data_IF_279196050205
#
_entry.id   IF_279196050205
#
_cell.length_a   1.000
_cell.length_b   1.000
_cell.length_c   1.000
_cell.angle_alpha   90.00
_cell.angle_beta   90.00
_cell.angle_gamma   90.00
#
_symmetry.space_group_name_H-M   'P 1'
#
loop_
_entity.id
_entity.type
_entity.pdbx_description
1 polymer ?
#
# COMPACT_ATOMS: atom_id res chain seq x y z
N UNK A 1 -1.20 -46.22 12.18
CA UNK A 1 -0.13 -46.06 12.42
C UNK A 1 0.59 -44.78 12.22
N UNK A 2 0.15 -43.49 12.63
CA UNK A 2 1.44 -42.22 12.60
C UNK A 2 1.55 -41.70 13.36
N UNK A 3 2.83 -41.48 13.78
CA UNK A 3 3.42 -40.61 14.45
C UNK A 3 3.41 -39.28 14.58
N UNK A 4 2.46 -38.68 15.22
CA UNK A 4 3.09 -37.11 15.56
C UNK A 4 3.43 -36.51 17.20
N UNK A 5 4.68 -36.29 16.81
CA UNK A 5 5.42 -36.01 19.00
C UNK A 5 4.63 -34.63 19.18
N UNK A 6 4.46 -34.56 20.05
CA UNK A 6 4.21 -33.29 20.39
C UNK A 6 5.68 -31.85 21.16
N UNK A 7 5.48 -30.69 20.39
CA UNK A 7 6.17 -29.85 20.60
C UNK A 7 6.06 -29.63 21.84
N UNK A 8 6.65 -29.58 23.21
CA UNK A 8 6.63 -29.15 24.50
C UNK A 8 7.31 -27.65 24.34
N UNK A 9 6.46 -26.56 25.88
CA UNK A 9 7.02 -25.36 25.68
C UNK A 9 8.23 -25.50 26.01
N UNK A 10 8.95 -24.20 25.05
CA UNK A 10 10.28 -23.74 25.37
C UNK A 10 10.15 -22.48 25.90
N UNK A 11 11.34 -22.66 27.11
CA UNK A 11 11.30 -21.51 28.00
C UNK A 11 12.35 -20.27 27.67
N UNK A 12 12.43 -19.01 28.24
CA UNK A 12 12.56 -18.19 28.17
C UNK A 12 13.98 -18.07 28.82
N UNK A 13 15.08 -18.29 28.30
CA UNK A 13 16.03 -17.80 28.31
C UNK A 13 17.23 -18.08 27.63
N UNK A 14 17.65 -16.88 27.05
CA UNK A 14 18.64 -16.09 25.90
C UNK A 14 19.94 -16.44 25.94
N UNK A 15 20.84 -16.74 25.31
CA UNK A 15 21.80 -17.15 25.32
C UNK A 15 22.79 -15.95 25.19
N UNK A 16 24.00 -15.85 25.97
CA UNK A 16 25.06 -15.02 26.18
C UNK A 16 25.96 -14.60 25.13
N UNK A 17 26.00 -13.89 24.19
CA UNK A 17 26.74 -13.65 23.31
C UNK A 17 27.98 -12.75 23.68
N UNK A 18 29.26 -13.64 22.91
CA UNK A 18 30.17 -13.26 23.45
C UNK A 18 31.02 -11.52 22.34
N UNK A 19 31.64 -11.02 23.39
CA UNK A 19 32.06 -9.15 22.63
C UNK A 19 33.40 -9.71 22.24
N UNK A 20 33.38 -9.85 21.09
CA UNK A 20 34.79 -9.77 20.15
C UNK A 20 35.00 -8.08 19.74
N UNK A 21 35.98 -7.65 20.54
CA UNK A 21 36.56 -6.16 19.93
C UNK A 21 37.01 -6.42 18.45
N UNK A 22 36.78 -5.99 17.16
CA UNK A 22 37.41 -6.46 16.21
C UNK A 22 37.12 -4.60 15.23
N UNK A 23 38.42 -4.23 14.89
CA UNK A 23 37.86 -2.76 14.76
C UNK A 23 37.41 -2.96 13.29
N UNK A 24 35.83 -2.27 12.81
CA UNK A 24 35.40 -2.29 11.69
C UNK A 24 36.12 -1.06 11.14
N UNK A 25 36.42 -2.24 9.84
CA UNK A 25 37.20 -0.96 8.75
C UNK A 25 35.90 -0.35 8.11
N UNK A 26 35.82 1.19 8.49
CA UNK A 26 35.36 2.08 7.88
C UNK A 26 35.12 2.50 6.59
N UNK A 27 34.30 1.65 6.18
CA UNK A 27 33.52 1.48 4.72
C UNK A 27 33.12 2.88 4.42
N UNK A 28 33.83 4.14 4.07
CA UNK A 28 33.17 5.59 3.38
C UNK A 28 31.71 5.39 2.41
N UNK A 29 30.85 5.36 3.43
CA UNK A 29 29.52 5.19 2.64
C UNK A 29 29.20 7.28 2.35
N UNK A 30 30.16 7.71 1.90
CA UNK A 30 29.90 9.17 1.12
C UNK A 30 28.43 8.46 -0.19
N UNK A 31 27.83 7.66 0.00
CA UNK A 31 26.92 8.05 -0.87
C UNK A 31 25.36 8.53 -0.51
N UNK A 32 25.38 9.94 -0.63
CA UNK A 32 24.16 10.83 -0.24
C UNK A 32 23.55 9.71 -0.97
N UNK A 33 22.13 9.58 0.30
CA UNK A 33 20.98 8.96 -0.04
C UNK A 33 19.91 9.68 -1.15
N UNK A 34 19.60 9.30 -2.34
CA UNK A 34 19.02 9.64 -3.41
C UNK A 34 17.90 10.75 -2.31
N UNK A 35 17.95 12.12 -2.98
CA UNK A 35 17.02 13.15 -1.98
C UNK A 35 15.24 12.61 -1.81
N UNK A 36 15.29 12.67 -0.48
CA UNK A 36 14.31 12.14 -0.42
C UNK A 36 12.97 13.02 -1.35
N UNK A 37 12.31 12.71 -2.03
CA UNK A 37 11.04 13.02 -3.23
C UNK A 37 10.40 14.04 -2.03
N UNK A 38 10.26 15.16 -2.32
CA UNK A 38 9.30 16.29 -1.52
C UNK A 38 7.81 15.96 -1.42
N UNK A 39 7.35 15.26 -0.70
CA UNK A 39 6.41 14.78 0.26
C UNK A 39 5.08 15.82 0.01
N UNK A 40 4.22 15.77 -0.59
CA UNK A 40 3.31 16.93 -0.74
C UNK A 40 3.20 17.73 -1.43
N UNK A 41 3.15 17.67 -2.82
CA UNK A 41 3.23 18.57 -4.10
C UNK A 41 1.65 19.38 -4.13
N UNK A 42 1.29 20.79 -4.24
CA UNK A 42 0.13 21.25 -4.90
C UNK A 42 -0.67 19.85 -5.52
N UNK A 43 -0.15 19.08 -6.77
CA UNK A 43 -0.11 18.43 -7.22
C UNK A 43 -1.13 17.22 -6.61
N UNK A 44 -0.21 16.51 -5.72
CA UNK A 44 -0.46 15.55 -4.89
C UNK A 44 -1.91 16.06 -4.40
N UNK A 45 -2.01 16.97 -3.62
CA UNK A 45 -2.98 17.47 -2.72
C UNK A 45 -4.26 17.44 -3.64
N UNK A 46 -4.03 17.93 -4.85
CA UNK A 46 -5.51 17.85 -6.01
C UNK A 46 -5.73 16.53 -6.34
N UNK A 47 -5.19 15.36 -6.70
CA UNK A 47 -5.53 13.79 -6.44
C UNK A 47 -5.59 13.92 -5.04
N UNK A 48 -5.64 13.36 -4.35
CA UNK A 48 -6.09 13.38 -3.15
C UNK A 48 -7.40 13.94 -2.83
N UNK A 49 -7.61 15.33 -3.21
CA UNK A 49 -8.63 15.57 -2.86
C UNK A 49 -9.97 15.30 -3.71
N UNK A 50 -9.34 15.15 -5.56
CA UNK A 50 -10.00 13.93 -6.06
C UNK A 50 -10.60 12.37 -5.65
N UNK A 51 -9.51 12.00 -5.28
CA UNK A 51 -9.58 10.68 -3.87
C UNK A 51 -10.96 10.95 -3.12
N UNK A 52 -11.10 12.10 -2.20
CA UNK A 52 -12.48 12.33 -1.64
C UNK A 52 -13.29 12.21 -2.20
N UNK A 53 -13.74 13.77 -3.48
CA UNK A 53 -14.67 13.35 -4.29
C UNK A 53 -14.87 12.00 -4.63
N UNK A 54 -14.46 11.32 -5.15
CA UNK A 54 -14.63 9.75 -5.50
C UNK A 54 -15.75 9.03 -4.77
N UNK A 55 -14.76 8.87 -3.18
CA UNK A 55 -15.33 7.97 -1.85
C UNK A 55 -16.49 8.85 -1.87
N UNK A 56 -17.05 9.97 -1.89
CA UNK A 56 -17.99 10.61 -1.47
C UNK A 56 -19.24 10.43 -1.91
N UNK A 57 -19.21 10.06 -3.17
CA UNK A 57 -20.11 9.20 -4.41
C UNK A 57 -20.55 7.77 -3.53
N UNK A 58 -20.11 7.03 -2.49
CA UNK A 58 -20.69 6.06 -1.94
C UNK A 58 -21.54 6.38 -0.74
N UNK A 59 -21.58 7.66 -0.16
CA UNK A 59 -21.83 8.29 1.22
C UNK A 59 -22.93 7.64 1.56
N UNK A 60 -23.41 6.28 2.89
CA UNK A 60 -24.04 5.56 3.14
C UNK A 60 -24.70 4.66 3.01
N UNK A 61 -23.46 3.94 1.26
CA UNK A 61 -23.81 2.86 1.35
C UNK A 61 -22.72 1.48 1.31
N UNK A 62 -21.65 2.16 1.96
CA UNK A 62 -20.35 1.15 1.93
C UNK A 62 -20.47 0.93 3.81
N UNK A 63 -21.29 0.86 4.39
CA UNK A 63 -21.28 0.32 5.74
C UNK A 63 -21.15 -1.23 5.95
N UNK A 64 -20.68 -2.42 6.51
CA UNK A 64 -19.57 -1.72 7.42
C UNK A 64 -18.64 -0.92 6.82
N UNK A 65 -18.25 -1.00 5.86
CA UNK A 65 -17.01 -0.39 5.66
C UNK A 65 -16.50 1.02 5.26
N UNK A 66 -15.35 0.83 5.06
CA UNK A 66 -15.32 2.77 4.91
C UNK A 66 -15.89 3.13 3.57
N UNK A 67 -15.47 4.37 3.51
CA UNK A 67 -15.72 5.64 2.24
C UNK A 67 -14.14 5.55 1.35
N UNK A 68 -14.14 4.85 0.57
CA UNK A 68 -12.62 4.84 -0.33
C UNK A 68 -12.50 5.44 -1.42
N UNK A 69 -11.47 6.32 -1.74
CA UNK A 69 -10.98 6.99 -3.42
C UNK A 69 -10.44 6.27 -3.97
N UNK A 70 -10.05 6.19 -5.19
CA UNK A 70 -8.59 5.83 -5.86
C UNK A 70 -8.23 6.69 -6.77
N UNK A 71 -7.32 7.64 -7.31
CA UNK A 71 -6.64 7.78 -8.69
C UNK A 71 -5.72 7.25 -8.97
N UNK A 72 -5.34 6.74 -10.24
CA UNK A 72 -4.28 6.29 -10.55
C UNK A 72 -3.54 7.63 -11.84
N UNK A 73 -1.94 8.31 -11.70
CA UNK A 73 -1.46 8.93 -12.72
C UNK A 73 -0.48 8.58 -13.67
N UNK A 74 -0.69 8.79 -14.75
CA UNK A 74 0.91 8.11 -15.79
C UNK A 74 1.76 10.16 -16.24
N UNK A 75 2.44 10.30 -16.15
CA UNK A 75 3.19 11.15 -17.04
C UNK A 75 2.09 12.36 -16.57
N UNK A 76 1.18 12.77 -15.69
CA UNK A 76 0.87 13.84 -15.20
C UNK A 76 -0.66 13.81 -15.57
N UNK A 77 -1.27 12.69 -16.19
CA UNK A 77 -2.44 12.80 -16.59
C UNK A 77 -3.20 11.00 -15.55
N UNK A 78 -4.37 11.69 -15.40
CA UNK A 78 -5.10 10.92 -14.62
C UNK A 78 -5.84 9.67 -15.68
N UNK A 79 -5.03 8.38 -15.33
CA UNK A 79 -5.39 7.32 -16.41
C UNK A 79 -6.29 5.92 -15.73
N UNK A 80 -6.60 6.38 -15.07
CA UNK A 80 -7.94 5.61 -14.07
C UNK A 80 -8.19 5.87 -12.53
N UNK A 81 -9.64 5.83 -12.48
CA UNK A 81 -10.31 6.29 -11.33
C UNK A 81 -11.09 5.13 -10.53
N UNK A 82 -11.44 5.24 -9.20
CA UNK A 82 -11.92 4.19 -8.50
C UNK A 82 -12.57 5.29 -7.11
N UNK A 83 -13.63 3.96 -6.64
CA UNK A 83 -13.98 4.41 -5.31
C UNK A 83 -14.86 2.83 -4.96
N UNK A 84 -14.84 2.62 -3.58
CA UNK A 84 -15.57 1.79 -3.46
C UNK A 84 -17.55 2.03 -2.95
N UNK A 85 -18.24 0.85 -3.83
CA UNK A 85 -19.55 1.75 -4.17
C UNK A 85 -20.22 1.03 -3.18
N UNK A 86 -20.12 0.03 -2.43
CA UNK A 86 -20.58 -0.84 -1.18
C UNK A 86 -20.20 -2.46 -0.71
N UNK A 87 -20.13 -2.52 0.39
CA UNK A 87 -19.68 -4.02 0.79
C UNK A 87 -19.61 -5.31 0.26
N UNK A 88 -18.34 -5.64 -0.03
CA UNK A 88 -18.97 -7.15 -0.90
C UNK A 88 -18.27 -6.78 -2.27
N UNK A 89 -18.54 -5.59 -2.29
CA UNK A 89 -17.33 -5.23 -3.95
C UNK A 89 -16.29 -4.58 -4.04
N UNK A 90 -15.85 -4.62 -5.13
CA UNK A 90 -14.18 -4.63 -5.54
C UNK A 90 -13.73 -3.28 -4.87
N UNK A 91 -12.64 -3.50 -3.77
CA UNK A 91 -12.32 -1.94 -3.77
C UNK A 91 -11.47 -0.50 -4.57
N UNK A 92 -11.42 0.38 -3.75
CA UNK A 92 -11.64 1.56 -4.85
C UNK A 92 -10.54 1.52 -5.95
N UNK A 93 -9.02 0.55 -5.03
CA UNK A 93 -7.56 0.46 -5.84
C UNK A 93 -8.22 -0.29 -7.37
N UNK A 94 -8.72 -1.45 -6.80
CA UNK A 94 -8.90 -2.36 -8.32
C UNK A 94 -9.68 -2.04 -9.34
N UNK A 95 -11.11 -0.82 -9.07
CA UNK A 95 -11.84 -0.05 -9.82
C UNK A 95 -11.05 0.86 -10.49
N UNK A 96 -9.89 1.16 -10.09
CA UNK A 96 -8.92 2.04 -10.43
C UNK A 96 -8.28 1.50 -11.56
N UNK A 97 -7.15 0.34 -10.94
CA UNK A 97 -6.56 -0.01 -12.07
C UNK A 97 -7.26 -0.75 -12.86
N UNK A 98 -8.58 -1.06 -12.92
CA UNK A 98 -9.34 -1.60 -14.14
C UNK A 98 -9.34 -0.71 -15.11
N UNK A 99 -9.56 1.02 -14.89
CA UNK A 99 -9.91 2.07 -15.66
C UNK A 99 -8.65 2.49 -16.44
N UNK A 100 -7.49 2.25 -15.16
CA UNK A 100 -6.30 2.75 -15.83
C UNK A 100 -5.62 1.54 -16.85
N UNK A 101 -6.05 0.24 -16.92
CA UNK A 101 -5.66 -0.86 -17.58
C UNK A 101 -3.55 -0.81 -17.95
N UNK A 102 -3.29 -1.58 -18.79
CA UNK A 102 -2.03 -1.20 -18.62
C UNK A 102 -1.02 0.58 -18.83
N UNK A 103 -1.76 0.92 -18.74
CA UNK A 103 -1.34 2.69 -18.57
C UNK A 103 -0.90 2.49 -17.24
N UNK A 104 -0.97 1.53 -15.65
CA UNK A 104 -0.97 1.56 -14.47
C UNK A 104 0.43 1.29 -13.96
N UNK A 105 1.18 0.52 -14.93
CA UNK A 105 2.75 0.17 -14.89
C UNK A 105 3.88 1.53 -14.95
N UNK A 106 4.59 1.46 -13.72
CA UNK A 106 5.32 2.63 -13.31
C UNK A 106 4.59 3.87 -13.14
N UNK A 107 3.12 3.79 -12.80
CA UNK A 107 2.22 4.73 -12.60
C UNK A 107 2.42 5.14 -11.06
N UNK A 108 1.71 6.21 -10.43
CA UNK A 108 1.22 6.75 -9.08
C UNK A 108 -0.03 6.54 -8.83
N UNK A 109 -0.53 5.53 -7.69
CA UNK A 109 -2.01 5.64 -7.26
C UNK A 109 -1.75 6.70 -6.60
N UNK A 110 -2.87 7.17 -5.74
CA UNK A 110 -3.71 8.06 -4.61
C UNK A 110 -4.37 7.29 -4.56
N UNK A 111 -4.40 7.22 -3.27
CA UNK A 111 -5.39 6.60 -2.18
C UNK A 111 -6.06 7.21 -0.76
N UNK A 112 -7.46 7.20 -0.42
CA UNK A 112 -7.88 7.86 0.70
C UNK A 112 -7.30 7.26 1.73
N UNK A 113 -6.77 5.80 2.21
CA UNK A 113 -6.75 5.35 3.22
C UNK A 113 -5.99 3.92 2.55
N UNK A 114 -4.87 3.77 4.12
CA UNK A 114 -4.03 2.42 3.43
C UNK A 114 -4.55 1.25 2.84
N UNK A 115 -4.17 0.96 1.70
CA UNK A 115 -4.65 -0.60 0.63
C UNK A 115 -4.68 -1.80 2.26
N UNK A 116 -5.71 -2.13 1.81
CA UNK A 116 -5.98 -3.58 2.59
C UNK A 116 -4.68 -4.73 2.20
N UNK A 117 -4.03 -5.26 3.35
CA UNK A 117 -3.31 -6.18 3.32
C UNK A 117 -3.26 -7.32 3.84
N UNK A 118 -4.98 -7.75 4.10
CA UNK A 118 -5.20 -9.02 4.78
C UNK A 118 -6.30 -9.70 3.58
N UNK A 119 -6.73 -11.62 3.33
CA UNK A 119 -7.84 -12.04 2.92
C UNK A 119 -8.83 -11.63 3.56
N UNK A 120 -10.02 -11.43 3.19
CA UNK A 120 -11.26 -11.09 3.52
C UNK A 120 -12.31 -11.82 2.35
N UNK A 121 -13.45 -10.90 1.98
CA UNK A 121 -14.04 -11.20 1.04
C UNK A 121 -13.70 -10.68 -0.29
N UNK A 122 -12.52 -10.20 -0.57
CA UNK A 122 -11.53 -10.19 -1.47
C UNK A 122 -10.33 -10.47 -1.69
N UNK A 123 -9.39 -10.31 -2.35
CA UNK A 123 -7.97 -10.49 -2.25
C UNK A 123 -7.56 -8.96 -1.94
N UNK A 124 -6.45 -9.15 -1.08
CA UNK A 124 -5.55 -7.42 -0.58
C UNK A 124 -5.23 -6.86 -1.37
N UNK A 125 -5.38 -5.55 -1.64
CA UNK A 125 -5.29 -4.31 -2.32
C UNK A 125 -3.53 -4.48 -2.92
N UNK A 126 -3.03 -4.52 -1.45
CA UNK A 126 -1.34 -4.24 -1.51
C UNK A 126 -0.84 -5.23 -2.80
N UNK A 127 -1.31 -6.46 -3.11
CA UNK A 127 -0.97 -7.74 -4.05
C UNK A 127 -1.36 -6.68 -5.44
N UNK A 128 -2.43 -6.66 -5.62
CA UNK A 128 -2.60 -6.22 -7.20
C UNK A 128 -2.33 -4.68 -7.04
N UNK A 129 -1.96 -3.83 -6.75
CA UNK A 129 -1.09 -2.51 -6.65
C UNK A 129 0.27 -3.65 -7.09
N UNK A 130 1.09 -4.31 -6.71
CA UNK A 130 2.70 -4.79 -6.51
C UNK A 130 2.46 -5.51 -7.98
N UNK A 131 1.78 -6.54 -8.34
CA UNK A 131 1.20 -7.20 -9.67
C UNK A 131 0.59 -5.78 -10.75
N UNK A 132 0.36 -4.94 -10.58
CA UNK A 132 -0.05 -3.78 -11.45
C UNK A 132 1.28 -2.73 -11.98
N UNK A 133 2.36 -3.51 -10.99
CA UNK A 133 3.66 -2.74 -11.18
C UNK A 133 3.70 -1.31 -11.33
N UNK A 134 2.82 -1.09 -10.01
CA UNK A 134 3.15 0.93 -9.73
C UNK A 134 4.29 1.06 -9.13
N UNK A 135 4.87 2.51 -9.30
CA UNK A 135 6.25 3.20 -9.36
C UNK A 135 5.86 3.37 -7.68
N UNK A 136 4.83 4.22 -7.03
CA UNK A 136 4.65 4.64 -6.25
C UNK A 136 3.38 4.89 -5.71
N UNK A 137 3.04 4.76 -4.53
CA UNK A 137 1.47 4.69 -3.41
C UNK A 137 1.70 5.90 -2.50
N UNK A 138 0.44 6.74 -2.68
CA UNK A 138 0.44 7.89 -1.90
C UNK A 138 -1.04 7.99 -1.25
N UNK A 139 -1.01 7.61 0.39
CA UNK A 139 -1.71 7.53 0.70
C UNK A 139 -2.52 8.48 1.52
N UNK A 140 -3.55 8.77 1.77
CA UNK A 140 -4.29 9.53 2.95
C UNK A 140 -4.85 8.85 4.05
N UNK A 141 -5.41 9.61 4.61
CA UNK A 141 -6.25 9.23 5.83
C UNK A 141 -7.29 9.78 6.23
N UNK A 142 -8.62 9.20 6.25
CA UNK A 142 -9.82 9.57 6.94
C UNK A 142 -10.07 9.05 7.78
#
# INVERSE_FOLDING_TARGET
MDNFPVVAQADASLPNYPQENTPLMRLNTDSESPPKEKVGSDFDSRMMQRCLELARRALGRTSPNPLVGAVIVKDGEIVGEGFHPRAGEPHAEVFALKAAGVRAEGATIYVSLEPCNHHGRTPPCSEALIKAGLAKVIVGMV
#
